data_IF_846992225847
#
_entry.id   IF_846992225847
#
_cell.length_a   1.000
_cell.length_b   1.000
_cell.length_c   1.000
_cell.angle_alpha   90.00
_cell.angle_beta   90.00
_cell.angle_gamma   90.00
#
_symmetry.space_group_name_H-M   'P 1'
#
loop_
_entity.id
_entity.type
_entity.pdbx_description
1 polymer ?
#
# COMPACT_ATOMS: atom_id res chain seq x y z
N UNK A 1 2.59 -5.07 9.75
CA UNK A 1 3.60 -6.13 10.94
C UNK A 1 3.26 -5.93 12.34
N UNK A 2 2.96 -6.76 13.42
CA UNK A 2 2.60 -6.82 14.62
C UNK A 2 4.00 -5.71 15.49
N UNK A 3 3.40 -4.87 15.99
CA UNK A 3 4.58 -4.39 16.78
C UNK A 3 4.60 -5.23 18.24
N UNK A 4 5.80 -5.01 18.91
CA UNK A 4 6.14 -5.44 20.39
C UNK A 4 5.71 -4.90 20.96
N UNK A 5 5.44 -6.10 22.01
CA UNK A 5 4.72 -5.22 23.45
C UNK A 5 5.47 -4.04 24.02
N UNK A 6 4.31 -3.39 24.46
CA UNK A 6 4.95 -2.22 24.75
C UNK A 6 5.29 -0.93 23.88
N UNK A 7 5.07 -1.20 22.49
CA UNK A 7 5.19 -0.39 21.08
C UNK A 7 6.36 -0.83 20.64
N UNK A 8 6.62 -0.29 19.44
CA UNK A 8 8.04 -0.33 18.58
C UNK A 8 9.43 -0.09 19.18
N UNK A 9 9.20 1.00 20.31
CA UNK A 9 10.26 1.43 20.94
C UNK A 9 10.88 0.84 22.06
N UNK A 10 9.65 -0.29 22.91
CA UNK A 10 10.10 -0.74 24.09
C UNK A 10 10.97 -1.92 23.88
N UNK A 11 10.85 -2.47 22.23
CA UNK A 11 12.13 -3.35 21.72
C UNK A 11 12.09 -2.96 20.77
N UNK A 12 13.58 -1.99 20.40
CA UNK A 12 13.68 -1.39 18.89
C UNK A 12 14.69 -3.11 18.09
N UNK A 13 15.18 -4.00 18.81
CA UNK A 13 16.16 -4.97 18.03
C UNK A 13 14.99 -6.22 17.71
N UNK A 14 13.66 -6.36 18.63
CA UNK A 14 13.00 -7.20 18.01
C UNK A 14 12.10 -6.29 17.01
N UNK A 15 11.94 -5.49 17.08
CA UNK A 15 11.18 -4.42 15.59
C UNK A 15 11.82 -4.70 14.55
N UNK A 16 12.85 -4.36 14.80
CA UNK A 16 14.09 -4.35 13.28
C UNK A 16 13.97 -5.53 12.95
N UNK A 17 14.33 -6.73 13.35
CA UNK A 17 14.33 -7.87 13.25
C UNK A 17 12.69 -8.38 12.42
N UNK A 18 11.27 -8.25 13.16
CA UNK A 18 10.34 -7.97 12.64
C UNK A 18 10.27 -7.27 11.08
N UNK A 19 10.71 -5.98 11.04
CA UNK A 19 10.78 -5.40 9.80
C UNK A 19 11.49 -5.96 8.73
N UNK A 20 12.72 -6.15 9.25
CA UNK A 20 13.29 -6.76 8.36
C UNK A 20 13.09 -8.50 7.76
N UNK A 21 12.27 -9.42 8.60
CA UNK A 21 11.79 -10.45 8.12
C UNK A 21 10.35 -10.00 7.20
N UNK A 22 9.94 -9.11 7.57
CA UNK A 22 8.74 -8.82 6.73
C UNK A 22 9.26 -8.00 5.26
N UNK A 23 10.55 -6.96 5.28
CA UNK A 23 10.72 -6.49 3.84
C UNK A 23 10.93 -8.17 3.18
N UNK A 24 11.97 -9.22 3.57
CA UNK A 24 12.55 -10.08 2.91
C UNK A 24 11.27 -11.02 2.50
N UNK A 25 10.44 -10.90 2.70
CA UNK A 25 8.75 -12.13 2.88
C UNK A 25 8.49 -11.20 1.26
N UNK A 26 8.16 -9.78 1.51
CA UNK A 26 7.49 -8.80 0.63
C UNK A 26 8.28 -9.19 -1.11
N UNK A 27 9.71 -8.95 -0.99
CA UNK A 27 10.16 -8.78 -1.74
C UNK A 27 10.35 -10.25 -2.10
N UNK A 28 10.87 -11.45 -1.63
CA UNK A 28 10.75 -12.88 -2.34
C UNK A 28 9.46 -13.01 -2.79
N UNK A 29 8.44 -12.84 -2.47
CA UNK A 29 7.14 -13.17 -3.04
C UNK A 29 7.21 -12.11 -4.67
N UNK A 30 7.02 -10.64 -4.14
CA UNK A 30 7.40 -9.55 -5.71
C UNK A 30 8.18 -10.10 -7.24
N UNK A 31 9.69 -10.89 -6.18
CA UNK A 31 10.48 -11.07 -7.01
C UNK A 31 9.98 -12.67 -8.22
N UNK A 32 9.02 -13.05 -7.68
CA UNK A 32 8.11 -14.20 -8.08
C UNK A 32 7.50 -13.87 -9.15
N UNK A 33 7.13 -12.61 -9.52
CA UNK A 33 6.34 -12.36 -10.49
C UNK A 33 6.55 -11.55 -11.95
N UNK A 34 5.93 -11.48 -12.63
CA UNK A 34 6.84 -11.08 -14.37
C UNK A 34 6.84 -9.32 -14.07
N UNK A 35 7.58 -8.63 -14.64
CA UNK A 35 7.38 -7.44 -14.46
C UNK A 35 6.64 -6.74 -15.23
N UNK A 36 5.88 -7.08 -16.17
CA UNK A 36 4.59 -6.66 -16.68
C UNK A 36 3.49 -6.99 -15.63
N UNK A 37 3.21 -8.02 -15.34
CA UNK A 37 2.67 -8.43 -14.08
C UNK A 37 2.12 -7.40 -13.15
N UNK A 38 3.93 -7.13 -12.38
CA UNK A 38 4.25 -6.04 -11.29
C UNK A 38 3.96 -4.45 -11.40
N UNK A 39 3.73 -4.56 -12.89
CA UNK A 39 3.50 -3.15 -13.30
C UNK A 39 1.60 -3.02 -13.22
N UNK A 40 0.95 -3.83 -13.88
CA UNK A 40 -0.16 -3.93 -14.17
C UNK A 40 -1.00 -3.98 -12.61
N UNK A 41 -0.60 -4.82 -11.84
CA UNK A 41 -0.95 -4.63 -10.25
C UNK A 41 -0.51 -3.47 -9.68
N UNK A 42 0.61 -2.28 -9.81
CA UNK A 42 0.65 -1.27 -9.60
C UNK A 42 0.01 -0.76 -9.73
N UNK A 43 -0.69 0.05 -10.92
CA UNK A 43 -1.21 1.11 -11.49
C UNK A 43 -3.11 0.26 -11.18
N UNK A 44 -3.22 -0.87 -11.18
CA UNK A 44 -4.56 -1.07 -10.66
C UNK A 44 -4.41 -0.87 -8.77
N UNK A 45 -3.75 -1.25 -8.12
CA UNK A 45 -3.72 -0.86 -6.48
C UNK A 45 -3.66 0.60 -6.38
N UNK A 46 -2.89 1.66 -7.29
CA UNK A 46 -3.00 2.79 -7.02
C UNK A 46 -4.58 3.57 -7.49
N UNK A 47 -4.86 3.10 -8.80
CA UNK A 47 -5.92 3.91 -9.37
C UNK A 47 -7.07 3.26 -8.06
N UNK A 48 -7.45 2.40 -7.66
CA UNK A 48 -8.47 1.96 -6.69
C UNK A 48 -8.01 2.58 -5.63
N UNK A 49 -7.54 3.85 -5.23
CA UNK A 49 -7.11 4.22 -3.78
C UNK A 49 -7.75 5.70 -3.76
N UNK A 50 -8.69 6.08 -2.81
CA UNK A 50 -9.17 7.39 -2.94
C UNK A 50 -10.72 6.94 -2.98
N UNK A 51 -11.54 7.63 -2.66
CA UNK A 51 -13.08 7.78 -2.50
C UNK A 51 -13.16 9.43 -2.92
N UNK A 52 -14.03 9.52 -3.43
CA UNK A 52 -14.75 10.94 -3.84
C UNK A 52 -15.65 10.86 -4.51
N UNK A 53 -16.92 12.22 -3.96
CA UNK A 53 -18.06 12.20 -3.98
C UNK A 53 -18.05 12.51 -5.93
N UNK A 54 -18.92 12.06 -6.69
CA UNK A 54 -18.87 12.65 -8.08
C UNK A 54 -20.15 13.47 -8.40
N UNK A 55 -19.82 14.73 -8.41
CA UNK A 55 -21.03 15.94 -8.29
C UNK A 55 -21.16 16.49 -10.15
N UNK A 56 -21.98 16.04 -10.20
CA UNK A 56 -22.97 16.09 -12.05
C UNK A 56 -23.28 17.57 -11.68
N UNK A 57 -22.41 18.10 -12.24
CA UNK A 57 -22.50 19.41 -12.98
C UNK A 57 -23.40 19.88 -14.31
N UNK A 58 -24.93 19.96 -13.47
CA UNK A 58 -25.60 20.25 -14.53
C UNK A 58 -25.33 22.01 -14.72
N UNK A 59 -25.38 21.90 -16.30
CA UNK A 59 -25.26 23.01 -16.75
C UNK A 59 -26.41 24.15 -16.35
N UNK A 60 -26.20 25.40 -15.54
CA UNK A 60 -27.26 26.46 -15.34
C UNK A 60 -26.85 26.96 -16.78
N UNK A 61 -27.86 26.80 -17.51
CA UNK A 61 -28.30 27.94 -18.60
C UNK A 61 -28.86 29.34 -18.11
N UNK A 62 -28.00 30.07 -18.29
CA UNK A 62 -28.25 31.49 -17.70
C UNK A 62 -28.92 32.18 -18.81
N UNK A 63 -30.03 32.81 -18.72
CA UNK A 63 -31.11 33.28 -19.55
C UNK A 63 -31.17 34.66 -19.51
#
# INVERSE_FOLDING_TARGET
IKEPLGRAHSDPETMADTLKKHIKQQLNNHKKVAADQLIDARIAKYRSMGKFLEIEVSETHES
#
